data_IF_374841237502
#
_entry.id   IF_374841237502
#
_cell.length_a   1.000
_cell.length_b   1.000
_cell.length_c   1.000
_cell.angle_alpha   90.00
_cell.angle_beta   90.00
_cell.angle_gamma   90.00
#
_symmetry.space_group_name_H-M   'P 1'
#
loop_
_entity.id
_entity.type
_entity.pdbx_description
1 polymer ?
#
# COMPACT_ATOMS: atom_id res chain seq x y z
N UNK A 1 -25.27 77.89 19.21
CA UNK A 1 -25.67 77.43 20.52
C UNK A 1 -25.94 76.12 20.83
N UNK A 2 -25.52 75.61 21.14
CA UNK A 2 -25.39 74.26 22.05
C UNK A 2 -24.68 72.80 21.44
N UNK A 3 -23.87 73.10 22.68
CA UNK A 3 -22.54 71.62 22.95
C UNK A 3 -23.97 70.24 22.96
N UNK A 4 -22.77 69.73 22.53
CA UNK A 4 -23.29 67.71 22.92
C UNK A 4 -21.64 67.27 23.26
N UNK A 5 -22.11 66.37 23.90
CA UNK A 5 -20.77 66.19 25.09
C UNK A 5 -20.51 64.92 24.07
N UNK A 6 -19.09 64.62 24.33
CA UNK A 6 -18.58 63.36 23.43
C UNK A 6 -18.62 62.19 24.70
N UNK A 7 -18.73 60.84 24.62
CA UNK A 7 -18.81 60.27 25.81
C UNK A 7 -17.96 58.87 24.92
N UNK A 8 -16.95 59.22 25.94
CA UNK A 8 -15.38 57.95 25.69
C UNK A 8 -15.85 56.96 26.37
N UNK A 9 -16.17 55.86 25.46
CA UNK A 9 -16.41 54.31 25.53
C UNK A 9 -14.85 53.54 25.43
N UNK A 10 -14.61 53.38 27.15
CA UNK A 10 -13.21 52.66 27.28
C UNK A 10 -13.33 51.32 26.82
N UNK A 11 -12.90 50.79 25.59
CA UNK A 11 -12.53 49.46 25.21
C UNK A 11 -11.66 48.77 26.16
N UNK A 12 -11.64 48.45 27.29
CA UNK A 12 -10.86 47.79 28.03
C UNK A 12 -10.81 45.96 26.90
N UNK A 13 -9.29 45.73 26.64
CA UNK A 13 -8.59 44.93 25.65
C UNK A 13 -7.91 43.86 26.68
N UNK A 14 -8.92 43.05 27.14
CA UNK A 14 -8.56 41.86 28.03
C UNK A 14 -7.60 41.35 27.01
N UNK A 15 -5.93 41.56 27.19
CA UNK A 15 -5.13 40.08 26.99
C UNK A 15 -5.38 39.22 27.76
N UNK A 16 -6.37 38.02 26.92
CA UNK A 16 -6.07 36.71 27.60
C UNK A 16 -4.53 35.93 27.01
N UNK A 17 -3.63 35.68 28.11
CA UNK A 17 -2.67 35.12 27.73
C UNK A 17 -3.09 33.10 27.74
N UNK A 18 -3.04 33.34 26.11
CA UNK A 18 -3.75 31.91 26.17
C UNK A 18 -1.64 30.89 26.74
N UNK A 19 -1.76 30.62 27.41
CA UNK A 19 -0.67 29.60 27.44
C UNK A 19 -0.21 28.27 26.63
N UNK A 20 0.55 28.10 25.48
CA UNK A 20 0.65 27.35 24.79
C UNK A 20 0.78 26.00 26.02
N UNK A 21 -0.17 25.01 26.31
CA UNK A 21 -0.02 23.60 26.43
C UNK A 21 0.58 23.03 25.95
N UNK A 22 1.77 22.98 26.55
CA UNK A 22 3.08 22.34 25.65
C UNK A 22 2.29 20.80 25.88
N UNK A 23 2.04 20.08 25.37
CA UNK A 23 1.73 18.65 25.34
C UNK A 23 3.01 17.69 25.49
N UNK A 24 3.47 17.56 26.56
CA UNK A 24 4.38 16.26 26.38
C UNK A 24 4.17 15.63 25.54
N UNK A 25 4.60 14.98 24.44
CA UNK A 25 4.84 14.18 23.82
C UNK A 25 5.22 13.37 24.36
N UNK A 26 4.23 12.03 24.75
CA UNK A 26 4.37 10.98 25.27
C UNK A 26 5.01 10.17 24.01
N UNK A 27 6.11 9.08 23.97
CA UNK A 27 6.17 8.43 23.22
C UNK A 27 5.24 6.98 23.28
N UNK A 28 4.93 7.03 22.15
CA UNK A 28 3.45 6.13 22.13
C UNK A 28 4.49 4.70 21.85
N UNK A 29 3.55 4.06 22.61
CA UNK A 29 3.97 2.01 22.81
C UNK A 29 2.80 1.70 21.82
N UNK A 30 3.29 1.10 20.96
CA UNK A 30 2.61 0.59 20.03
C UNK A 30 3.07 -1.45 19.87
N UNK A 31 2.49 -2.12 19.91
CA UNK A 31 2.05 -3.56 19.27
C UNK A 31 2.45 -3.77 18.01
N UNK A 32 3.04 -4.87 17.77
CA UNK A 32 3.86 -5.32 16.00
C UNK A 32 2.11 -5.67 15.52
N UNK A 33 0.80 -5.88 16.39
CA UNK A 33 -0.03 -6.04 15.53
C UNK A 33 -0.74 -4.73 15.75
N UNK A 34 -0.75 -3.60 15.94
CA UNK A 34 -1.31 -2.56 15.88
C UNK A 34 -0.51 -1.96 15.05
N UNK A 35 0.41 -2.16 14.64
CA UNK A 35 1.06 -1.45 13.38
C UNK A 35 0.96 -2.09 12.58
N UNK A 36 1.01 -3.83 11.83
CA UNK A 36 0.28 -3.99 10.78
C UNK A 36 -0.93 -3.97 10.75
N UNK A 37 -1.64 -3.46 11.54
CA UNK A 37 -3.04 -3.00 11.33
C UNK A 37 -3.60 -2.07 10.72
N UNK A 38 -2.85 -1.26 11.07
CA UNK A 38 -2.82 0.57 10.58
C UNK A 38 -2.01 0.75 9.57
N UNK A 39 -0.80 0.07 9.19
CA UNK A 39 -0.08 0.09 8.04
C UNK A 39 -0.96 -0.78 6.63
N UNK A 40 -1.83 -2.33 6.90
CA UNK A 40 -2.81 -2.42 6.32
C UNK A 40 -3.72 -2.04 5.65
N UNK A 41 -4.47 -0.69 6.56
CA UNK A 41 -5.31 0.19 6.27
C UNK A 41 -5.08 1.39 5.85
N UNK A 42 -3.56 1.99 5.33
CA UNK A 42 -2.97 2.94 5.12
C UNK A 42 -2.42 2.85 3.85
N UNK A 43 -2.12 1.47 3.76
CA UNK A 43 -0.75 1.20 2.52
C UNK A 43 -1.08 1.88 1.27
N UNK A 44 -0.61 1.91 0.44
CA UNK A 44 -0.99 2.52 -1.13
C UNK A 44 -1.07 1.68 -2.09
N UNK A 45 -0.32 0.37 -1.34
CA UNK A 45 -0.28 -0.68 -2.79
C UNK A 45 -1.44 -1.50 -1.97
N UNK A 46 -2.06 -1.65 -0.69
CA UNK A 46 -3.14 -2.32 -0.23
C UNK A 46 -4.55 -1.95 -1.25
N UNK A 47 -4.20 -0.51 -0.77
CA UNK A 47 -5.50 0.37 -1.67
C UNK A 47 -5.76 0.45 -3.07
N UNK A 48 -4.50 0.08 -3.73
CA UNK A 48 -4.33 0.10 -5.34
C UNK A 48 -4.78 -1.56 -5.03
N UNK A 49 -4.61 -2.07 -4.95
CA UNK A 49 -5.09 -3.35 -4.90
C UNK A 49 -6.57 -4.08 -4.77
N UNK A 50 -7.02 -3.32 -3.97
CA UNK A 50 -8.51 -3.28 -3.54
C UNK A 50 -9.09 -2.21 -5.06
N UNK A 51 -8.31 -1.48 -5.31
CA UNK A 51 -8.94 -0.67 -6.39
C UNK A 51 -9.20 -1.54 -7.48
N UNK A 52 -7.98 -2.59 -7.65
CA UNK A 52 -8.30 -3.20 -9.06
C UNK A 52 -9.12 -4.29 -9.08
N UNK A 53 -10.00 -5.06 -7.92
CA UNK A 53 -11.10 -5.81 -8.08
C UNK A 53 -12.48 -4.85 -8.27
N UNK A 54 -12.39 -3.20 -8.46
CA UNK A 54 -13.20 -2.63 -8.68
C UNK A 54 -13.51 -2.62 -9.58
N UNK A 55 -11.90 -2.21 -10.62
CA UNK A 55 -12.44 -2.17 -12.06
C UNK A 55 -12.21 -3.99 -12.93
N UNK A 56 -11.99 -4.67 -12.35
CA UNK A 56 -12.52 -6.45 -12.70
C UNK A 56 -14.12 -6.26 -12.34
N UNK A 57 -14.54 -5.66 -11.35
CA UNK A 57 -15.87 -5.72 -11.29
C UNK A 57 -16.94 -5.08 -12.51
N UNK A 58 -16.38 -4.06 -12.59
CA UNK A 58 -17.00 -3.21 -13.54
C UNK A 58 -17.12 -3.85 -15.06
N UNK A 59 -15.54 -4.53 -14.97
CA UNK A 59 -15.35 -5.62 -16.34
C UNK A 59 -16.78 -6.46 -16.44
N UNK A 60 -16.57 -7.11 -15.35
CA UNK A 60 -18.37 -7.99 -15.47
C UNK A 60 -19.47 -7.44 -16.22
N UNK A 61 -19.54 -6.34 -15.73
CA UNK A 61 -21.01 -5.49 -15.75
C UNK A 61 -20.67 -5.37 -17.38
N UNK A 62 -19.69 -5.07 -17.71
CA UNK A 62 -19.70 -4.31 -19.53
C UNK A 62 -19.46 -5.95 -20.19
N UNK A 63 -18.74 -7.12 -19.65
CA UNK A 63 -19.26 -8.23 -20.50
C UNK A 63 -20.56 -8.63 -20.27
N UNK A 64 -21.47 -8.05 -19.35
CA UNK A 64 -22.89 -8.55 -19.11
C UNK A 64 -23.71 -7.60 -19.93
N UNK A 65 -23.53 -6.78 -20.17
CA UNK A 65 -23.93 -6.04 -21.40
C UNK A 65 -24.25 -6.15 -22.48
N UNK A 66 -25.54 -6.27 -23.29
CA UNK A 66 -25.86 -6.50 -24.17
C UNK A 66 -25.22 -5.31 -25.37
N UNK A 67 -24.57 -5.67 -26.55
CA UNK A 67 -24.17 -5.35 -27.71
C UNK A 67 -25.43 -4.10 -28.43
N UNK A 68 -24.99 -2.71 -28.44
CA UNK A 68 -25.69 -2.05 -28.94
C UNK A 68 -26.23 -2.04 -30.24
N UNK A 69 -27.64 -1.41 -29.95
CA UNK A 69 -27.84 -1.10 -31.81
C UNK A 69 -27.00 -0.20 -32.60
N UNK A 70 -26.90 -0.61 -33.71
CA UNK A 70 -26.07 0.24 -34.63
C UNK A 70 -27.11 1.21 -35.72
N UNK A 71 -27.40 2.26 -35.57
CA UNK A 71 -28.20 2.99 -36.49
C UNK A 71 -27.24 3.68 -37.54
N UNK A 72 -27.01 3.38 -39.20
CA UNK A 72 -26.58 3.99 -39.90
C UNK A 72 -26.97 4.71 -40.72
N UNK A 73 -26.98 5.98 -41.04
CA UNK A 73 -27.91 7.06 -42.41
C UNK A 73 -26.94 7.30 -42.99
N UNK A 74 -27.58 6.50 -44.19
CA UNK A 74 -26.73 6.91 -45.40
C UNK A 74 -27.41 8.15 -46.59
N UNK A 75 -26.75 9.06 -47.29
CA UNK A 75 -27.54 9.75 -47.82
C UNK A 75 -26.83 9.76 -49.14
N UNK A 76 -27.35 9.94 -50.57
CA UNK A 76 -26.70 10.38 -51.56
C UNK A 76 -27.31 9.80 -52.94
N UNK A 77 -26.94 10.38 -54.44
CA UNK A 77 -27.33 10.36 -55.22
C UNK A 77 -27.54 8.87 -55.70
N UNK A 78 -28.93 8.19 -56.26
CA UNK A 78 -28.96 7.37 -56.77
C UNK A 78 -28.32 7.11 -57.67
N UNK A 79 -27.27 5.63 -57.66
CA UNK A 79 -26.06 5.13 -58.12
C UNK A 79 -27.09 4.25 -59.33
N UNK A 80 -28.09 3.48 -59.09
CA UNK A 80 -28.85 2.79 -60.39
C UNK A 80 -29.90 3.54 -61.25
N UNK A 81 -29.85 4.77 -61.51
CA UNK A 81 -29.68 5.37 -62.73
C UNK A 81 -29.15 5.47 -63.53
N UNK A 82 -28.19 4.56 -64.12
CA UNK A 82 -27.37 4.84 -65.06
C UNK A 82 -27.97 4.81 -66.78
N UNK A 83 -29.10 5.20 -67.02
CA UNK A 83 -30.03 5.14 -67.93
C UNK A 83 -29.49 6.50 -69.21
N UNK A 84 -28.50 6.90 -69.95
CA UNK A 84 -27.96 7.59 -70.22
C UNK A 84 -29.43 8.63 -71.14
N UNK A 85 -30.78 8.52 -71.24
CA UNK A 85 -31.02 9.00 -71.78
C UNK A 85 -32.16 9.78 -71.08
N UNK A 86 -32.59 9.70 -69.77
CA UNK A 86 -33.35 10.49 -68.79
C UNK A 86 -32.31 11.75 -67.98
N UNK A 87 -32.17 12.95 -68.35
CA UNK A 87 -31.89 14.00 -67.99
C UNK A 87 -32.96 14.86 -66.91
N UNK A 88 -33.23 14.27 -66.06
CA UNK A 88 -33.93 14.51 -65.14
C UNK A 88 -32.86 15.02 -63.69
N UNK A 89 -33.07 15.56 -62.48
CA UNK A 89 -32.92 15.81 -61.64
C UNK A 89 -32.15 14.45 -60.28
N UNK A 90 -31.43 14.08 -60.37
CA UNK A 90 -30.72 12.89 -59.29
C UNK A 90 -31.40 13.04 -58.28
N UNK A 91 -32.73 11.66 -57.96
CA UNK A 91 -32.92 11.95 -56.56
C UNK A 91 -32.03 11.00 -55.60
N UNK A 92 -31.99 12.34 -54.44
CA UNK A 92 -31.28 11.64 -53.40
C UNK A 92 -31.76 10.75 -52.44
N UNK A 93 -31.19 9.24 -52.46
CA UNK A 93 -31.74 8.08 -51.74
C UNK A 93 -31.39 8.62 -50.35
N UNK A 94 -32.25 7.91 -49.39
CA UNK A 94 -31.90 8.26 -47.65
C UNK A 94 -32.44 6.99 -47.70
N UNK A 95 -30.85 6.26 -46.71
CA UNK A 95 -31.01 4.66 -46.85
C UNK A 95 -30.83 4.77 -44.61
N UNK A 96 -31.99 4.28 -43.92
CA UNK A 96 -31.67 4.44 -42.45
C UNK A 96 -31.76 2.71 -42.39
N UNK A 97 -30.41 2.30 -41.89
CA UNK A 97 -30.50 1.00 -41.76
C UNK A 97 -30.40 0.34 -39.96
N UNK A 98 -30.97 0.09 -39.72
CA UNK A 98 -30.98 -0.62 -37.99
C UNK A 98 -30.29 -2.09 -37.92
N UNK A 99 -29.41 -2.08 -37.05
CA UNK A 99 -28.99 -3.49 -37.05
C UNK A 99 -28.72 -3.54 -35.41
N UNK A 100 -29.07 -5.06 -35.15
CA UNK A 100 -29.25 -5.53 -34.01
C UNK A 100 -28.21 -6.40 -33.87
N UNK A 101 -26.95 -6.57 -33.61
CA UNK A 101 -26.50 -7.86 -33.73
C UNK A 101 -27.08 -8.65 -32.16
N UNK A 102 -27.20 -9.95 -32.56
CA UNK A 102 -27.91 -11.24 -31.51
C UNK A 102 -26.70 -11.75 -31.08
N UNK A 103 -26.20 -11.86 -29.92
CA UNK A 103 -25.00 -12.83 -29.47
C UNK A 103 -25.51 -14.16 -29.20
N UNK A 104 -24.80 -14.98 -29.51
CA UNK A 104 -25.24 -16.37 -29.07
C UNK A 104 -24.77 -16.52 -27.74
N UNK A 105 -25.70 -17.00 -26.63
CA UNK A 105 -25.80 -17.14 -25.60
C UNK A 105 -24.79 -17.64 -24.84
N UNK A 106 -23.77 -19.14 -25.79
CA UNK A 106 -22.86 -19.95 -25.50
C UNK A 106 -21.36 -18.97 -25.10
N UNK A 107 -21.87 -17.85 -25.91
CA UNK A 107 -20.62 -17.27 -26.07
C UNK A 107 -20.53 -16.06 -25.01
N UNK A 108 -21.81 -15.38 -24.81
CA UNK A 108 -21.98 -14.46 -23.80
C UNK A 108 -21.90 -15.16 -22.01
N UNK A 109 -22.54 -16.07 -21.87
CA UNK A 109 -21.44 -16.67 -21.13
C UNK A 109 -20.84 -17.18 -20.75
N UNK A 110 -19.79 -17.41 -21.62
CA UNK A 110 -17.93 -17.60 -21.87
C UNK A 110 -17.30 -16.11 -21.42
N UNK A 111 -17.89 -15.20 -22.03
CA UNK A 111 -17.29 -13.89 -21.90
C UNK A 111 -17.60 -13.47 -20.33
N UNK A 112 -18.65 -13.76 -19.69
CA UNK A 112 -19.11 -13.54 -18.59
C UNK A 112 -18.41 -13.96 -17.39
N UNK A 113 -18.20 -15.21 -17.73
CA UNK A 113 -17.23 -16.37 -16.72
C UNK A 113 -15.80 -15.95 -17.40
N UNK A 114 -15.70 -15.51 -18.08
CA UNK A 114 -14.46 -15.42 -18.14
C UNK A 114 -13.98 -14.00 -17.34
N UNK A 115 -14.50 -12.90 -17.63
CA UNK A 115 -14.68 -11.65 -16.72
C UNK A 115 -14.68 -11.73 -15.11
N UNK A 116 -15.13 -12.85 -14.51
CA UNK A 116 -15.45 -12.87 -13.61
C UNK A 116 -14.58 -13.75 -12.67
N UNK A 117 -13.74 -14.75 -13.75
CA UNK A 117 -12.32 -15.58 -13.36
C UNK A 117 -11.06 -14.15 -13.37
N UNK A 118 -11.42 -12.96 -13.62
CA UNK A 118 -10.37 -11.87 -13.59
C UNK A 118 -10.59 -11.15 -12.51
N UNK A 119 -12.09 -10.92 -11.90
CA UNK A 119 -12.29 -10.76 -10.20
C UNK A 119 -11.47 -11.49 -9.15
N UNK A 120 -11.68 -12.81 -9.74
CA UNK A 120 -11.30 -14.46 -8.42
C UNK A 120 -9.78 -13.80 -8.41
N UNK A 121 -8.94 -13.69 -9.37
CA UNK A 121 -7.23 -13.66 -10.01
C UNK A 121 -7.44 -12.12 -9.45
N UNK A 122 -8.04 -10.86 -9.39
CA UNK A 122 -7.74 -9.76 -8.82
C UNK A 122 -8.10 -9.61 -6.99
N UNK A 123 -8.51 -10.68 -6.61
CA UNK A 123 -8.87 -10.66 -5.10
C UNK A 123 -8.18 -11.50 -4.72
N UNK A 124 -7.55 -12.68 -5.23
CA UNK A 124 -6.20 -13.42 -4.72
C UNK A 124 -5.13 -12.71 -5.03
N UNK A 125 -4.91 -11.55 -5.78
CA UNK A 125 -3.87 -10.93 -5.83
C UNK A 125 -3.42 -9.80 -4.58
N UNK A 126 -4.94 -9.12 -4.63
CA UNK A 126 -4.97 -8.60 -3.44
C UNK A 126 -4.66 -9.12 -1.83
N UNK A 127 -5.06 -10.30 -1.76
CA UNK A 127 -4.92 -11.39 -0.77
C UNK A 127 -3.54 -11.34 -0.50
N UNK A 128 -2.87 -11.26 -1.86
CA UNK A 128 -0.84 -11.90 -1.66
C UNK A 128 -0.37 -10.48 -1.45
N UNK A 129 -0.98 -9.48 -1.78
CA UNK A 129 -0.16 -8.24 -1.86
C UNK A 129 -0.19 -7.70 0.11
N UNK A 130 -1.84 -8.11 0.36
CA UNK A 130 -1.77 -7.96 2.00
C UNK A 130 -0.92 -8.59 2.38
N UNK A 131 -0.94 -9.89 2.48
CA UNK A 131 0.01 -10.91 3.28
C UNK A 131 1.51 -10.76 3.00
N UNK A 132 1.97 -10.14 2.17
CA UNK A 132 3.43 -9.64 1.66
C UNK A 132 3.72 -8.44 2.66
N UNK A 133 2.58 -7.10 2.42
CA UNK A 133 2.73 -6.29 3.56
C UNK A 133 3.07 -6.87 4.90
N UNK A 134 1.62 -7.06 5.20
CA UNK A 134 1.74 -7.67 6.42
C UNK A 134 3.35 -8.51 6.97
N UNK A 135 3.73 -9.39 6.41
CA UNK A 135 5.04 -9.73 6.67
C UNK A 135 6.17 -8.93 6.82
N UNK A 136 6.26 -7.70 5.83
CA UNK A 136 7.34 -6.85 5.53
C UNK A 136 6.84 -5.91 7.09
N UNK A 137 5.86 -5.69 7.44
CA UNK A 137 5.58 -4.83 8.50
C UNK A 137 6.27 -5.60 9.75
N UNK A 138 5.83 -7.00 10.04
CA UNK A 138 6.34 -7.63 11.02
C UNK A 138 8.00 -7.50 11.29
N UNK A 139 8.51 -8.10 10.24
CA UNK A 139 9.78 -7.65 9.68
C UNK A 139 10.31 -6.96 10.35
N UNK A 140 9.68 -5.69 9.73
CA UNK A 140 10.74 -4.34 10.05
C UNK A 140 10.04 -3.81 11.26
N UNK A 141 8.97 -4.07 12.08
CA UNK A 141 8.82 -3.77 13.91
C UNK A 141 10.08 -4.68 14.57
N UNK A 142 10.21 -6.22 14.02
CA UNK A 142 10.91 -6.93 14.73
C UNK A 142 12.69 -5.92 14.76
N UNK A 143 12.75 -5.17 13.49
CA UNK A 143 14.02 -4.82 13.00
C UNK A 143 14.20 -3.54 14.13
N UNK A 144 13.17 -2.69 14.07
CA UNK A 144 13.58 -2.06 15.40
C UNK A 144 13.36 -1.59 16.53
N UNK A 145 12.64 -2.88 17.08
CA UNK A 145 13.05 -3.84 18.47
C UNK A 145 14.33 -4.06 18.81
N UNK A 146 15.10 -4.76 18.02
CA UNK A 146 16.20 -4.92 17.64
C UNK A 146 17.17 -3.58 17.94
N UNK A 147 16.83 -2.96 17.27
CA UNK A 147 17.95 -1.28 16.78
C UNK A 147 17.42 -0.55 18.69
N UNK A 148 16.44 -0.85 19.14
CA UNK A 148 16.10 0.00 20.30
C UNK A 148 16.92 -0.73 21.47
N UNK A 149 16.93 -2.16 21.89
CA UNK A 149 18.21 -3.06 22.68
C UNK A 149 19.30 -2.66 22.25
N UNK A 150 19.67 -2.95 20.94
CA UNK A 150 20.72 -2.76 20.88
C UNK A 150 21.53 -1.07 21.27
N UNK A 151 20.35 -0.02 21.27
CA UNK A 151 20.90 1.32 21.91
C UNK A 151 20.85 1.03 23.58
N UNK A 152 19.75 0.45 23.88
CA UNK A 152 20.15 0.53 25.63
C UNK A 152 21.32 -0.52 25.65
N UNK A 153 21.56 -1.71 25.37
CA UNK A 153 22.72 -2.20 25.50
C UNK A 153 24.86 -1.23 25.06
N UNK A 154 23.92 -0.55 24.28
CA UNK A 154 25.78 0.96 24.23
C UNK A 154 25.31 1.62 25.02
N UNK A 155 24.43 2.06 25.59
CA UNK A 155 23.64 2.94 26.70
C UNK A 155 24.72 2.65 27.67
N UNK A 156 23.96 1.35 28.10
CA UNK A 156 24.84 0.49 29.62
C UNK A 156 26.13 0.64 29.15
N UNK A 157 27.06 0.13 28.45
CA UNK A 157 27.98 0.58 28.01
C UNK A 157 28.94 1.49 28.58
N UNK A 158 28.60 2.52 27.88
CA UNK A 158 29.25 4.00 27.73
C UNK A 158 29.08 4.20 29.09
N UNK A 159 28.02 4.20 29.84
CA UNK A 159 27.55 4.66 31.65
C UNK A 159 28.60 3.57 32.22
N UNK A 160 29.15 2.14 32.20
CA UNK A 160 29.77 1.19 32.69
C UNK A 160 31.30 1.95 32.49
N UNK A 161 31.75 2.35 31.37
CA UNK A 161 33.49 3.34 31.34
C UNK A 161 33.20 4.44 31.21
N UNK A 162 32.44 4.80 31.31
CA UNK A 162 32.48 6.44 31.72
C UNK A 162 32.48 6.36 33.87
N UNK A 163 31.89 5.26 34.22
CA UNK A 163 31.91 5.29 35.66
C UNK A 163 33.42 4.55 36.05
N UNK A 164 33.90 3.69 35.19
CA UNK A 164 35.42 3.23 35.07
C UNK A 164 36.30 4.50 34.84
N UNK A 165 36.21 5.01 33.79
CA UNK A 165 37.11 6.15 33.84
C UNK A 165 36.89 7.60 34.93
N UNK A 166 35.99 7.55 35.62
CA UNK A 166 35.69 8.52 36.77
C UNK A 166 36.58 7.70 38.03
N UNK A 167 36.92 6.59 38.27
CA UNK A 167 37.63 6.05 39.47
C UNK A 167 39.21 5.80 38.95
N UNK A 168 39.42 5.65 37.70
CA UNK A 168 40.71 5.98 37.49
C UNK A 168 41.25 7.34 37.79
N UNK A 169 40.32 8.58 37.18
CA UNK A 169 40.62 9.72 37.50
C UNK A 169 40.98 10.20 39.19
N UNK A 170 39.83 9.80 39.69
CA UNK A 170 40.17 9.95 41.42
C UNK A 170 41.96 9.24 41.90
N UNK A 171 42.03 8.20 41.51
CA UNK A 171 43.67 7.44 41.64
C UNK A 171 44.48 8.25 41.00
N UNK A 172 44.42 8.70 39.72
CA UNK A 172 45.70 9.31 39.56
C UNK A 172 45.84 10.53 40.17
N UNK A 173 44.59 11.26 40.31
CA UNK A 173 44.37 12.65 41.26
C UNK A 173 45.65 12.13 42.57
N UNK A 174 45.23 11.22 43.18
CA UNK A 174 45.53 10.44 44.20
C UNK A 174 47.63 10.12 44.15
N UNK A 175 47.32 9.96 42.95
CA UNK A 175 49.15 9.18 42.74
C UNK A 175 49.37 8.01 42.61
N UNK A 176 48.27 7.12 42.61
CA UNK A 176 48.17 5.75 42.75
C UNK A 176 48.01 5.05 41.61
N UNK A 177 47.69 5.53 39.99
CA UNK A 177 48.06 5.50 39.12
C UNK A 177 48.74 6.13 37.91
N UNK A 178 49.28 6.19 37.11
CA UNK A 178 49.77 6.70 35.61
C UNK A 178 48.91 7.79 35.02
N UNK A 179 49.23 9.07 34.73
CA UNK A 179 48.21 9.71 33.64
C UNK A 179 47.91 8.97 32.63
N UNK A 180 48.54 8.46 31.94
CA UNK A 180 48.59 7.13 31.03
C UNK A 180 47.35 6.45 31.32
N UNK A 181 46.96 6.26 32.06
CA UNK A 181 45.90 5.04 32.03
C UNK A 181 44.49 5.66 32.21
N UNK A 182 44.68 7.30 32.56
CA UNK A 182 43.32 8.12 32.68
C UNK A 182 43.28 8.35 30.92
N UNK A 183 44.29 8.91 30.09
CA UNK A 183 44.22 9.15 28.61
C UNK A 183 43.57 7.90 27.62
N UNK A 184 43.80 6.67 28.35
CA UNK A 184 43.47 5.11 27.43
C UNK A 184 41.49 5.46 28.14
N UNK A 185 41.56 5.86 29.51
CA UNK A 185 40.10 5.68 29.76
C UNK A 185 39.26 6.56 28.86
N UNK A 186 40.17 7.90 28.52
CA UNK A 186 39.63 9.01 28.01
C UNK A 186 38.64 8.28 26.67
N UNK A 187 39.77 7.67 26.09
CA UNK A 187 40.05 7.34 24.87
C UNK A 187 38.72 6.18 24.91
N UNK A 188 38.74 5.42 25.58
CA UNK A 188 37.42 4.43 25.52
C UNK A 188 36.14 4.88 26.01
N UNK A 189 35.72 5.84 26.41
CA UNK A 189 34.72 6.68 26.60
C UNK A 189 34.54 7.39 25.48
N UNK A 190 35.28 8.49 25.02
CA UNK A 190 34.57 8.62 23.60
C UNK A 190 34.64 7.29 22.27
N UNK A 191 35.10 6.45 22.56
CA UNK A 191 34.78 4.89 21.48
C UNK A 191 33.52 4.23 22.03
N UNK A 192 32.89 4.27 23.50
CA UNK A 192 31.83 4.28 23.76
C UNK A 192 30.69 5.13 23.47
N UNK A 193 30.79 5.99 23.43
CA UNK A 193 30.45 7.38 22.79
C UNK A 193 29.68 7.59 21.13
N UNK A 194 30.67 7.06 20.76
CA UNK A 194 30.32 6.97 19.33
C UNK A 194 29.64 5.99 18.67
N UNK A 195 29.78 4.60 19.47
CA UNK A 195 29.09 3.67 19.32
C UNK A 195 28.07 3.65 19.54
N UNK A 196 27.25 4.14 20.72
CA UNK A 196 26.11 4.59 21.65
C UNK A 196 25.41 5.55 20.13
N UNK A 197 25.94 6.75 20.15
CA UNK A 197 25.40 7.51 19.13
C UNK A 197 25.30 6.85 17.60
N UNK A 198 25.52 5.76 17.23
CA UNK A 198 25.68 5.08 15.81
C UNK A 198 24.31 3.72 16.10
N UNK A 199 24.54 3.36 17.04
CA UNK A 199 23.19 2.98 17.87
C UNK A 199 22.19 4.15 17.55
N UNK A 200 21.86 4.67 18.52
CA UNK A 200 21.01 5.87 18.39
C UNK A 200 20.55 5.96 17.04
N UNK A 201 21.60 6.20 15.97
CA UNK A 201 20.64 6.72 14.16
C UNK A 201 20.18 5.31 13.92
N UNK A 202 20.88 4.39 14.37
CA UNK A 202 20.14 2.83 14.07
C UNK A 202 19.03 2.72 13.84
N UNK A 203 18.27 3.30 15.48
CA UNK A 203 16.86 3.31 15.86
C UNK A 203 16.17 4.56 15.06
N UNK A 204 16.64 5.40 14.74
CA UNK A 204 15.92 6.42 13.91
C UNK A 204 15.87 6.16 12.52
N UNK A 205 16.61 5.39 12.03
CA UNK A 205 16.65 4.98 10.56
C UNK A 205 15.87 4.04 10.62
N UNK A 206 15.33 2.91 11.36
CA UNK A 206 14.48 2.11 11.37
C UNK A 206 13.14 2.33 11.50
N UNK A 207 12.69 3.74 12.39
CA UNK A 207 11.87 4.02 12.93
C UNK A 207 11.16 4.70 11.38
N UNK A 208 12.28 5.80 11.06
CA UNK A 208 11.21 6.26 9.43
C UNK A 208 11.49 5.30 8.29
N UNK A 209 12.12 4.18 8.20
CA UNK A 209 11.82 2.88 7.46
C UNK A 209 10.21 2.35 7.65
N UNK A 210 9.69 1.94 9.12
CA UNK A 210 8.86 1.74 9.52
C UNK A 210 7.68 2.68 8.88
N UNK A 211 7.31 3.80 9.46
CA UNK A 211 6.74 4.78 9.06
C UNK A 211 6.66 5.38 7.70
N UNK A 212 7.56 5.00 6.83
CA UNK A 212 7.45 5.07 5.41
C UNK A 212 6.08 3.62 5.09
N UNK A 213 6.71 2.71 5.26
CA UNK A 213 5.61 1.37 5.14
C UNK A 213 4.06 1.52 5.56
N UNK A 214 3.78 2.22 6.39
CA UNK A 214 2.50 2.92 7.23
C UNK A 214 1.81 3.95 6.62
N UNK A 215 2.54 4.34 5.81
CA UNK A 215 2.55 5.66 5.08
C UNK A 215 1.77 6.78 5.88
N UNK A 216 2.57 6.71 6.81
CA UNK A 216 3.17 8.05 7.87
C UNK A 216 1.29 7.37 9.04
N UNK A 217 1.21 6.34 9.08
CA UNK A 217 -0.39 6.27 9.31
C UNK A 217 -0.25 6.23 11.25
N UNK A 218 1.01 5.75 11.50
CA UNK A 218 1.16 5.93 13.16
C UNK A 218 2.23 7.34 13.44
N UNK A 219 2.16 7.21 15.00
CA UNK A 219 2.41 8.73 15.25
C UNK A 219 4.32 8.71 14.83
N UNK A 220 4.93 9.89 14.74
CA UNK A 220 6.13 9.92 14.20
C UNK A 220 7.08 9.32 15.64
N UNK A 221 7.00 9.71 16.78
CA UNK A 221 7.61 9.28 17.51
C UNK A 221 7.14 8.07 18.95
N UNK A 222 7.43 7.07 18.52
CA UNK A 222 7.04 5.34 18.95
C UNK A 222 8.02 4.84 19.34
N UNK A 223 7.71 4.23 20.24
CA UNK A 223 8.32 2.46 20.63
C UNK A 223 7.59 1.12 20.47
N UNK A 224 8.38 0.26 19.59
CA UNK A 224 7.61 -1.50 19.56
C UNK A 224 7.91 -1.46 20.84
N UNK A 225 6.20 -1.85 21.59
CA UNK A 225 6.49 -2.85 23.06
C UNK A 225 6.04 -4.08 22.53
N UNK A 226 7.17 -5.09 22.24
CA UNK A 226 6.81 -6.49 22.36
C UNK A 226 8.69 -6.83 23.22
N UNK A 227 9.13 -8.46 22.78
CA UNK A 227 10.49 -9.11 23.42
C UNK A 227 10.49 -9.89 22.37
N UNK A 228 12.29 -9.24 22.18
CA UNK A 228 12.57 -10.71 21.62
C UNK A 228 12.53 -12.11 22.06
N UNK A 229 12.40 -11.87 23.16
CA UNK A 229 12.71 -13.32 24.26
C UNK A 229 11.72 -14.07 24.18
N UNK A 230 10.42 -13.83 23.62
CA UNK A 230 9.06 -14.47 23.67
C UNK A 230 9.41 -16.01 22.41
N UNK A 231 9.31 -17.09 23.21
CA UNK A 231 8.98 -18.10 22.19
C UNK A 231 8.53 -18.31 21.16
N UNK A 232 8.79 -18.54 19.78
CA UNK A 232 7.93 -18.28 18.95
C UNK A 232 7.52 -20.02 18.63
N UNK A 233 6.09 -20.43 18.83
CA UNK A 233 6.18 -21.95 18.63
C UNK A 233 5.74 -22.10 17.20
N UNK A 234 6.43 -22.82 16.49
CA UNK A 234 6.55 -23.32 14.96
C UNK A 234 5.93 -24.64 15.23
N UNK A 235 4.42 -24.86 14.19
CA UNK A 235 4.10 -26.26 13.58
C UNK A 235 5.55 -27.13 13.16
N UNK A 236 5.07 -28.56 13.14
CA UNK A 236 5.72 -29.39 12.39
C UNK A 236 6.27 -29.11 10.86
N UNK A 237 7.27 -29.07 10.68
CA UNK A 237 7.28 -28.92 9.19
C UNK A 237 6.65 -29.76 8.19
N UNK A 238 5.93 -30.92 8.66
CA UNK A 238 5.19 -32.04 7.82
C UNK A 238 3.71 -30.90 7.82
N UNK A 239 3.04 -30.97 9.20
CA UNK A 239 2.04 -29.86 8.68
C UNK A 239 1.86 -28.58 7.88
N UNK A 240 3.22 -28.25 7.90
CA UNK A 240 3.24 -26.44 7.60
C UNK A 240 3.38 -27.14 5.57
N UNK A 241 4.30 -28.21 5.18
CA UNK A 241 3.84 -28.54 3.88
C UNK A 241 2.57 -29.06 3.21
N UNK A 242 1.54 -29.51 4.19
CA UNK A 242 0.81 -30.04 4.13
C UNK A 242 -0.36 -28.67 4.05
N UNK A 243 -0.43 -27.62 4.26
CA UNK A 243 -0.99 -26.65 4.32
C UNK A 243 -0.90 -25.52 3.53
N UNK A 244 0.66 -25.97 3.06
CA UNK A 244 0.61 -24.62 1.79
C UNK A 244 0.40 -24.58 0.68
N UNK A 245 -0.70 -25.38 0.21
CA UNK A 245 -1.12 -25.34 -1.13
C UNK A 245 -2.69 -24.66 -0.78
N UNK A 246 -3.11 -24.97 0.34
CA UNK A 246 -4.35 -24.01 0.88
C UNK A 246 -4.50 -22.77 1.52
N UNK A 247 -3.34 -22.29 1.96
CA UNK A 247 -3.48 -21.20 2.83
C UNK A 247 -2.05 -20.00 2.26
N UNK A 248 -1.57 -20.39 1.26
CA UNK A 248 -0.15 -20.06 0.73
C UNK A 248 -1.08 -18.64 -0.60
N UNK A 249 -1.06 -17.46 -0.20
CA UNK A 249 -1.78 -16.74 -0.85
C UNK A 249 -1.03 -16.39 -2.69
N UNK A 250 0.18 -17.06 -2.75
CA UNK A 250 0.62 -16.83 -3.96
C UNK A 250 0.55 -17.93 -4.94
N UNK A 251 0.50 -19.16 -4.18
CA UNK A 251 0.24 -20.51 -4.68
C UNK A 251 -1.56 -20.10 -5.17
N UNK A 252 -2.83 -19.38 -4.31
CA UNK A 252 -4.20 -19.13 -4.42
C UNK A 252 -3.92 -18.04 -5.94
N UNK A 253 -3.00 -17.03 -5.79
CA UNK A 253 -3.08 -16.09 -6.66
C UNK A 253 -2.51 -16.55 -8.09
N UNK A 254 -1.70 -17.50 -7.99
CA UNK A 254 -1.21 -18.53 -10.11
C UNK A 254 -2.32 -19.37 -9.95
N UNK A 255 -3.10 -20.10 -9.23
CA UNK A 255 -4.49 -21.06 -9.65
C UNK A 255 -5.53 -20.18 -10.16
N UNK A 256 -5.67 -19.17 -8.97
CA UNK A 256 -6.70 -18.49 -9.83
C UNK A 256 -6.31 -17.49 -11.38
N UNK A 257 -4.91 -17.19 -11.54
CA UNK A 257 -4.29 -17.16 -13.08
C UNK A 257 -4.37 -18.16 -13.68
N UNK A 258 -4.66 -19.30 -13.66
CA UNK A 258 -4.23 -20.61 -14.43
C UNK A 258 -5.72 -20.57 -14.78
N UNK A 259 -6.51 -20.65 -13.65
CA UNK A 259 -8.23 -20.53 -14.44
C UNK A 259 -8.82 -19.44 -15.23
N UNK A 260 -8.03 -18.03 -15.22
CA UNK A 260 -8.35 -17.41 -15.53
C UNK A 260 -7.89 -17.11 -17.53
N UNK A 261 -6.80 -17.39 -17.29
CA UNK A 261 -6.17 -18.44 -18.81
C UNK A 261 -6.89 -19.30 -19.73
N UNK A 262 -7.63 -20.37 -18.67
CA UNK A 262 -8.02 -21.41 -19.46
C UNK A 262 -9.31 -20.98 -19.74
N UNK A 263 -10.45 -20.04 -18.95
CA UNK A 263 -11.37 -19.52 -19.17
C UNK A 263 -11.26 -18.67 -20.58
N UNK A 264 -10.42 -17.64 -20.41
CA UNK A 264 -10.26 -16.80 -21.54
C UNK A 264 -10.11 -17.98 -22.97
N UNK A 265 -9.23 -19.23 -22.83
CA UNK A 265 -9.10 -19.66 -23.70
C UNK A 265 -10.30 -20.47 -24.52
N UNK A 266 -10.43 -20.81 -23.39
CA UNK A 266 -12.53 -21.18 -23.88
C UNK A 266 -13.01 -20.48 -24.35
N UNK A 267 -13.35 -19.09 -24.15
CA UNK A 267 -14.23 -17.80 -24.86
C UNK A 267 -13.03 -17.43 -26.76
N UNK A 268 -12.14 -17.16 -27.15
CA UNK A 268 -11.36 -17.29 -28.10
C UNK A 268 -11.48 -18.35 -28.80
N UNK A 269 -11.83 -20.04 -28.67
CA UNK A 269 -12.13 -20.57 -29.17
C UNK A 269 -13.39 -21.05 -29.74
N UNK A 270 -14.63 -20.41 -28.71
CA UNK A 270 -16.08 -20.24 -28.96
C UNK A 270 -15.80 -19.14 -30.42
N UNK A 271 -15.08 -18.15 -30.12
CA UNK A 271 -15.19 -16.84 -31.09
C UNK A 271 -14.57 -17.64 -32.67
N UNK A 272 -13.53 -18.58 -32.91
CA UNK A 272 -12.56 -19.20 -33.45
C UNK A 272 -14.15 -19.98 -34.73
N UNK A 273 -14.70 -20.62 -34.13
CA UNK A 273 -16.02 -21.67 -34.38
C UNK A 273 -16.44 -20.46 -35.20
N UNK A 274 -17.45 -19.94 -34.26
CA UNK A 274 -18.16 -18.77 -35.31
C UNK A 274 -17.70 -17.89 -36.88
N UNK A 275 -16.27 -17.74 -36.45
CA UNK A 275 -15.59 -17.02 -37.37
C UNK A 275 -15.48 -17.90 -38.86
N UNK A 276 -15.53 -19.15 -38.64
CA UNK A 276 -15.06 -20.18 -39.76
C UNK A 276 -16.30 -20.88 -40.75
N UNK A 277 -17.60 -20.57 -39.30
CA UNK A 277 -18.69 -21.07 -40.26
C UNK A 277 -19.56 -20.02 -41.04
N UNK A 278 -19.18 -18.72 -41.14
CA UNK A 278 -19.21 -17.67 -41.62
C UNK A 278 -18.57 -17.14 -43.30
N UNK A 279 -17.38 -18.20 -42.79
CA UNK A 279 -16.40 -17.86 -43.99
C UNK A 279 -17.12 -19.26 -45.35
N UNK A 280 -18.22 -20.17 -44.59
CA UNK A 280 -18.28 -21.24 -45.93
C UNK A 280 -20.02 -20.47 -46.12
N UNK A 281 -20.09 -19.87 -45.98
CA UNK A 281 -21.34 -18.82 -46.67
C UNK A 281 -21.29 -17.93 -48.10
#
# INVERSE_FOLDING_TARGET
MQTSPFCYLLLSFSFVFSSPLVFAQQTAKLTIEEVQRTGLQANGLVLAARSQIGMAQAGVVAASAFLNPEVTVTAGPDSKRLDPIITGPSSMQRHVTVSQPIENPVMRSARINASEAVVDASRASYDQVRADLAAQLRVRSYELLLRQEQFAMEQSIYDLVEDVRRRIAINVERGEIARFELIRADTEVQNAANRREAARLGVQRARIALLQFTAGAIPVDFEINASLKDPVNFPALEVLRQQVPGVNPEVMRLQAEQERANLRISQERGFGITANQRAIH
#
